data_IF_132916898750
#
_entry.id   IF_132916898750
#
_cell.length_a   1.000
_cell.length_b   1.000
_cell.length_c   1.000
_cell.angle_alpha   90.00
_cell.angle_beta   90.00
_cell.angle_gamma   90.00
#
_symmetry.space_group_name_H-M   'P 1'
#
loop_
_entity.id
_entity.type
_entity.pdbx_description
1 polymer ?
#
# COMPACT_ATOMS: atom_id res chain seq x y z
N UNK A 1 7.76 -6.35 -15.41
CA UNK A 1 8.45 -5.26 -15.30
C UNK A 1 9.50 -4.85 -14.21
N UNK A 2 10.95 -4.58 -15.23
CA UNK A 2 12.17 -4.36 -14.09
C UNK A 2 12.07 -3.86 -12.77
N UNK A 3 11.23 -2.36 -12.52
CA UNK A 3 11.44 -2.11 -11.25
C UNK A 3 10.19 -2.47 -10.63
N UNK A 4 9.44 -3.12 -10.75
CA UNK A 4 8.55 -4.18 -10.18
C UNK A 4 9.60 -5.16 -9.39
N UNK A 5 10.09 -6.02 -10.29
CA UNK A 5 11.03 -7.05 -10.03
C UNK A 5 12.38 -6.53 -8.98
N UNK A 6 12.91 -5.98 -9.56
CA UNK A 6 14.05 -5.15 -8.68
C UNK A 6 13.65 -4.74 -6.96
N UNK A 7 12.05 -4.28 -7.05
CA UNK A 7 11.91 -3.31 -5.70
C UNK A 7 11.54 -4.37 -4.73
N UNK A 8 12.03 -3.78 -3.42
CA UNK A 8 12.10 -3.98 -2.09
C UNK A 8 11.20 -3.69 -1.53
N UNK A 9 10.75 -2.50 -1.49
CA UNK A 9 9.73 -1.58 -0.77
C UNK A 9 8.52 -0.59 -1.58
N UNK A 10 7.10 -1.48 -1.33
CA UNK A 10 6.19 -0.96 -2.44
C UNK A 10 5.34 -1.12 -1.95
N UNK A 11 4.44 0.46 -2.87
CA UNK A 11 3.50 1.00 -1.71
C UNK A 11 2.18 1.12 -3.11
N UNK A 12 1.60 0.02 -2.77
CA UNK A 12 -0.09 0.07 -3.50
C UNK A 12 -1.53 0.54 -3.11
N UNK A 13 -1.70 1.43 -4.26
CA UNK A 13 -3.32 2.44 -3.99
C UNK A 13 -4.17 0.91 -4.28
N UNK A 14 -4.86 0.94 -3.15
CA UNK A 14 -6.18 0.14 -3.29
C UNK A 14 -7.55 1.08 -3.82
N UNK A 15 -7.79 1.05 -5.12
CA UNK A 15 -8.86 2.03 -5.50
C UNK A 15 -10.29 0.88 -6.02
N UNK A 16 -11.35 1.73 -5.73
CA UNK A 16 -12.72 1.13 -5.75
C UNK A 16 -13.11 0.64 -7.42
N UNK A 17 -12.51 0.73 -8.20
CA UNK A 17 -12.75 0.37 -9.31
C UNK A 17 -12.17 -1.06 -9.95
N UNK A 18 -10.65 -0.87 -9.76
CA UNK A 18 -9.66 -1.96 -10.39
C UNK A 18 -9.14 -2.49 -8.94
N UNK A 19 -10.08 -2.72 -7.81
CA UNK A 19 -9.63 -3.55 -6.60
C UNK A 19 -8.89 -4.96 -7.15
N UNK A 20 -9.42 -5.47 -8.37
CA UNK A 20 -9.02 -6.96 -8.46
C UNK A 20 -7.84 -6.64 -9.40
N UNK A 21 -7.61 -5.69 -9.90
CA UNK A 21 -6.04 -5.34 -10.32
C UNK A 21 -4.83 -5.85 -9.16
N UNK A 22 -5.57 -4.29 -8.32
CA UNK A 22 -4.02 -3.86 -7.09
C UNK A 22 -4.07 -5.39 -6.34
N UNK A 23 -5.23 -5.60 -5.56
CA UNK A 23 -5.33 -6.79 -5.06
C UNK A 23 -4.35 -8.45 -5.23
N UNK A 24 -4.47 -8.63 -6.77
CA UNK A 24 -3.66 -9.71 -7.46
C UNK A 24 -1.73 -8.92 -7.52
N UNK A 25 -1.88 -7.82 -7.52
CA UNK A 25 -0.59 -7.25 -7.29
C UNK A 25 0.42 -7.03 -5.61
N UNK A 26 -1.05 -6.99 -4.91
CA UNK A 26 -0.18 -6.91 -3.32
C UNK A 26 -0.07 -8.53 -3.18
N UNK A 27 -1.04 -9.44 -3.25
CA UNK A 27 -1.23 -10.83 -3.26
C UNK A 27 0.44 -11.67 -3.88
N UNK A 28 1.15 -11.13 -5.12
CA UNK A 28 2.51 -11.17 -5.58
C UNK A 28 3.43 -10.55 -4.53
N UNK A 29 3.78 -9.38 -4.35
CA UNK A 29 4.11 -8.46 -4.02
C UNK A 29 4.66 -9.40 -2.60
N UNK A 30 3.78 -9.94 -1.64
CA UNK A 30 3.90 -10.94 -0.74
C UNK A 30 4.62 -11.93 -1.24
N UNK A 31 3.77 -12.73 -1.97
CA UNK A 31 4.83 -13.58 -2.98
C UNK A 31 6.09 -13.72 -2.84
N UNK A 32 6.52 -12.90 -3.28
CA UNK A 32 8.06 -12.38 -3.78
C UNK A 32 8.75 -11.49 -2.66
N UNK A 33 8.33 -11.83 -1.43
CA UNK A 33 8.76 -11.51 0.07
C UNK A 33 8.85 -9.59 0.00
N UNK A 34 8.07 -8.74 -0.81
CA UNK A 34 8.19 -7.32 -0.64
C UNK A 34 7.82 -6.93 0.26
N UNK A 35 8.48 -5.74 0.64
CA UNK A 35 7.64 -4.74 2.11
C UNK A 35 6.71 -3.99 1.59
N UNK A 36 5.42 -4.04 1.69
CA UNK A 36 4.56 -3.69 1.21
C UNK A 36 3.37 -2.83 2.30
N UNK A 37 3.13 -1.25 1.58
CA UNK A 37 2.69 -0.05 1.85
C UNK A 37 1.42 0.07 1.49
N UNK A 38 0.39 0.49 1.96
CA UNK A 38 -1.06 1.08 1.47
C UNK A 38 -1.00 2.47 1.94
N UNK A 39 -1.95 3.11 1.21
CA UNK A 39 -2.47 4.17 1.86
C UNK A 39 -3.58 4.21 3.52
N UNK A 40 -3.03 4.97 4.11
CA UNK A 40 -4.06 5.15 5.45
C UNK A 40 -4.24 6.70 5.31
N UNK A 41 -5.42 6.81 4.66
CA UNK A 41 -6.22 8.48 5.23
C UNK A 41 -6.75 8.98 6.48
N UNK A 42 -6.66 10.08 6.80
CA UNK A 42 -7.98 10.10 7.99
C UNK A 42 -8.27 11.49 7.89
N UNK A 43 -9.81 10.78 7.47
CA UNK A 43 -11.15 11.24 6.79
C UNK A 43 -11.72 13.04 7.59
N UNK A 44 -10.65 13.42 8.73
CA UNK A 44 -10.40 14.57 9.24
C UNK A 44 -9.40 15.30 9.30
N UNK A 45 -8.62 15.27 8.23
CA UNK A 45 -7.26 15.80 7.67
C UNK A 45 -7.31 15.58 6.29
N UNK A 46 -6.28 16.49 5.44
CA UNK A 46 -5.85 16.08 4.03
C UNK A 46 -4.40 14.94 4.29
N UNK A 47 -3.99 14.40 5.28
CA UNK A 47 -2.79 13.39 5.76
C UNK A 47 -3.22 12.09 5.39
N UNK A 48 -2.37 11.89 4.88
CA UNK A 48 -2.24 10.40 4.18
C UNK A 48 -0.36 9.59 4.37
N UNK A 49 -0.34 8.61 4.96
CA UNK A 49 0.76 8.20 5.32
C UNK A 49 0.66 6.35 4.85
N UNK A 50 1.73 6.57 4.42
CA UNK A 50 2.26 5.08 3.63
C UNK A 50 2.15 4.16 4.57
N UNK A 51 1.10 2.99 5.01
CA UNK A 51 1.89 2.27 6.36
C UNK A 51 1.72 1.01 5.88
N UNK A 52 2.57 0.25 7.07
CA UNK A 52 2.97 -1.40 6.27
C UNK A 52 2.18 -2.20 6.49
N UNK A 53 1.67 -3.31 5.68
CA UNK A 53 1.04 -4.32 5.85
C UNK A 53 2.00 -5.84 6.00
N UNK A 54 1.80 -6.21 6.80
CA UNK A 54 2.83 -7.35 7.82
C UNK A 54 2.52 -9.14 6.70
N UNK A 55 1.19 -9.28 6.18
CA UNK A 55 0.76 -10.22 5.62
C UNK A 55 -0.34 -10.32 4.63
N UNK A 56 -0.71 -11.11 3.81
CA UNK A 56 -2.47 -11.13 3.17
C UNK A 56 -3.13 -11.63 4.21
N UNK A 57 -2.91 -12.09 5.53
CA UNK A 57 -4.36 -11.72 6.33
C UNK A 57 -4.08 -10.66 7.31
N UNK A 58 -2.76 -9.91 7.13
CA UNK A 58 -3.14 -8.50 7.89
C UNK A 58 -4.15 -7.68 7.20
N UNK A 59 -3.97 -7.50 5.90
CA UNK A 59 -4.55 -7.18 4.99
C UNK A 59 -6.06 -7.55 4.89
N UNK A 60 -6.36 -8.99 4.62
CA UNK A 60 -7.78 -9.07 4.46
C UNK A 60 -8.22 -8.81 6.40
N UNK A 61 -7.96 -8.66 7.48
CA UNK A 61 -8.58 -8.39 8.47
C UNK A 61 -8.63 -6.97 8.60
N UNK A 62 -8.18 -6.26 7.74
CA UNK A 62 -8.52 -4.48 7.89
C UNK A 62 -9.67 -3.81 7.54
N UNK A 63 -10.15 -3.09 8.31
CA UNK A 63 -11.74 -2.32 8.52
C UNK A 63 -11.40 -1.40 6.56
N UNK A 64 -13.00 -1.46 6.29
CA UNK A 64 -13.15 -0.79 5.23
C UNK A 64 -13.71 0.53 6.17
N UNK A 65 -13.11 1.39 4.65
CA UNK A 65 -13.90 3.11 5.02
C UNK A 65 -14.77 2.66 4.71
N UNK A 66 -15.56 4.02 4.61
CA UNK A 66 -17.30 4.31 4.28
C UNK A 66 -17.01 4.07 2.44
N UNK A 67 -15.76 4.34 1.75
CA UNK A 67 -15.63 3.99 0.55
C UNK A 67 -14.99 2.72 0.23
N UNK A 68 -15.50 1.42 1.17
CA UNK A 68 -14.84 0.25 0.66
C UNK A 68 -13.22 0.25 0.19
N UNK A 69 -12.65 0.65 1.12
CA UNK A 69 -10.60 0.70 0.70
C UNK A 69 -10.60 0.10 2.27
N UNK A 70 -9.60 -0.73 2.17
CA UNK A 70 -9.48 -1.33 3.10
C UNK A 70 -8.23 -0.01 3.85
N UNK A 71 -8.30 -0.21 5.03
CA UNK A 71 -6.69 0.60 5.55
C UNK A 71 -7.08 0.10 6.88
N UNK A 72 -5.55 0.12 7.77
CA UNK A 72 -5.69 -0.07 9.02
C UNK A 72 -6.40 1.06 10.14
N UNK A 73 -6.48 1.05 11.45
CA UNK A 73 -7.21 2.15 12.04
C UNK A 73 -6.45 3.22 12.25
N UNK A 74 -6.79 4.30 12.70
CA UNK A 74 -5.58 5.49 13.04
C UNK A 74 -4.53 5.23 14.33
N UNK A 75 -5.48 4.34 15.35
CA UNK A 75 -5.00 4.16 16.15
C UNK A 75 -3.85 2.95 16.14
N UNK A 76 -4.02 2.45 15.19
CA UNK A 76 -3.07 1.02 14.63
C UNK A 76 -1.85 1.81 14.94
N UNK A 77 -0.87 1.27 15.43
CA UNK A 77 0.31 1.24 15.32
C UNK A 77 1.54 0.80 14.30
N UNK A 78 1.46 1.58 13.10
CA UNK A 78 1.98 0.93 11.74
C UNK A 78 3.16 1.49 11.58
N UNK A 79 4.27 0.38 11.02
CA UNK A 79 5.08 1.30 10.27
C UNK A 79 4.62 2.23 8.97
N UNK A 80 5.83 3.79 8.78
CA UNK A 80 5.48 4.24 7.60
C UNK A 80 6.35 4.28 7.06
N UNK A 81 6.20 4.50 5.84
CA UNK A 81 7.34 4.47 4.65
C UNK A 81 8.33 5.34 4.45
N UNK A 82 7.68 6.39 5.22
CA UNK A 82 8.83 7.35 5.53
C UNK A 82 9.95 7.18 6.48
N UNK A 83 9.21 7.10 7.36
CA UNK A 83 10.32 6.57 8.77
C UNK A 83 11.04 5.49 8.71
N UNK A 84 11.14 4.93 7.72
CA UNK A 84 11.73 3.31 7.51
C UNK A 84 12.30 3.05 6.34
N UNK A 85 13.01 4.27 5.36
CA UNK A 85 13.80 3.99 4.46
C UNK A 85 12.88 3.98 3.25
N UNK A 86 12.03 4.43 3.33
CA UNK A 86 11.19 5.54 2.03
C UNK A 86 10.74 4.21 1.10
N UNK A 87 10.24 4.42 -0.25
CA UNK A 87 9.86 3.73 -1.17
C UNK A 87 10.31 3.11 -2.39
N UNK A 88 10.87 2.24 -2.56
CA UNK A 88 11.75 1.75 -4.53
C UNK A 88 10.76 2.29 -5.44
N UNK A 89 9.01 2.00 -4.90
CA UNK A 89 7.82 1.70 -6.04
C UNK A 89 6.71 2.53 -5.27
N UNK A 90 6.20 2.99 -5.99
CA UNK A 90 4.86 3.23 -5.97
C UNK A 90 3.88 3.18 -6.99
N UNK A 91 3.05 2.54 -6.79
CA UNK A 91 1.65 1.98 -7.75
C UNK A 91 0.11 2.61 -7.30
N UNK A 92 -0.35 4.03 -8.31
CA UNK A 92 -1.40 3.99 -8.29
C UNK A 92 -2.37 3.96 -9.73
N UNK A 93 -3.80 4.05 -9.82
CA UNK A 93 -4.79 4.06 -10.75
C UNK A 93 -4.56 4.96 -11.54
N UNK A 94 -3.87 5.60 -12.07
CA UNK A 94 -4.19 6.61 -12.92
C UNK A 94 -2.89 7.15 -13.70
N UNK A 95 -1.55 7.35 -13.45
CA UNK A 95 -0.34 7.61 -13.93
C UNK A 95 0.61 7.43 -13.15
N UNK A 96 2.23 6.80 -13.60
CA UNK A 96 3.21 7.35 -12.98
C UNK A 96 3.83 6.23 -11.73
N UNK A 97 4.73 5.32 -12.83
CA UNK A 97 5.99 4.78 -12.70
C UNK A 97 7.08 5.47 -11.65
N UNK A 98 6.43 6.11 -10.32
CA UNK A 98 7.28 7.17 -9.72
C UNK A 98 8.62 6.30 -9.13
N UNK A 99 10.10 6.70 -9.80
CA UNK A 99 11.54 6.36 -8.70
C UNK A 99 11.27 7.50 -7.79
N UNK A 100 11.58 7.26 -6.43
CA UNK A 100 12.16 8.50 -5.37
C UNK A 100 13.26 7.67 -5.33
N UNK A 101 14.10 7.80 -5.88
CA UNK A 101 15.62 8.02 -5.51
C UNK A 101 16.39 9.34 -6.84
#
# INVERSE_FOLDING_TARGET
>A
MPQYQNCKRISIFLNMSDEIQTLGILKDAFKMNKICFIPRYDSSSNHMDMVRINSWQDFESLPETKWKIKQPLLEDKRETALSSGGLDLILGSWIGIHKMW
#
